data_IF_256804910336
#
_entry.id   IF_256804910336
#
_cell.length_a   1.000
_cell.length_b   1.000
_cell.length_c   1.000
_cell.angle_alpha   90.00
_cell.angle_beta   90.00
_cell.angle_gamma   90.00
#
_symmetry.space_group_name_H-M   'P 1'
#
loop_
_entity.id
_entity.type
_entity.pdbx_description
1 polymer ?
#
# COMPACT_ATOMS: atom_id res chain seq x y z
N UNK A 1 5.87 -22.92 9.62
CA UNK A 1 4.51 -22.68 8.78
C UNK A 1 3.27 -21.87 9.21
N UNK A 2 2.99 -20.71 8.66
CA UNK A 2 1.97 -20.05 8.51
C UNK A 2 0.65 -20.39 8.26
N UNK A 3 -0.05 -20.93 9.22
CA UNK A 3 -1.13 -22.03 8.48
C UNK A 3 -1.87 -21.05 7.69
N UNK A 4 -1.99 -21.37 6.73
CA UNK A 4 -2.90 -20.93 5.63
C UNK A 4 -4.47 -20.72 5.65
N UNK A 5 -4.87 -21.98 6.42
CA UNK A 5 -6.18 -21.94 6.84
C UNK A 5 -6.65 -20.78 7.75
N UNK A 6 -5.60 -20.31 8.61
CA UNK A 6 -5.95 -18.89 9.29
C UNK A 6 -6.47 -17.45 8.38
N UNK A 7 -6.09 -17.46 6.94
CA UNK A 7 -5.71 -16.00 6.95
C UNK A 7 -6.96 -15.96 5.90
N UNK A 8 -7.71 -16.68 4.92
CA UNK A 8 -8.76 -15.99 4.65
C UNK A 8 -9.98 -17.09 5.07
N UNK A 9 -11.30 -16.45 5.87
CA UNK A 9 -12.21 -16.92 6.56
C UNK A 9 -13.98 -16.23 5.56
N UNK A 10 -14.40 -17.27 5.42
CA UNK A 10 -15.69 -17.08 4.89
C UNK A 10 -15.93 -15.26 5.15
N UNK A 11 -16.68 -14.26 4.79
CA UNK A 11 -16.71 -12.98 4.88
C UNK A 11 -15.61 -12.46 4.42
N UNK A 12 -14.32 -12.76 4.63
CA UNK A 12 -12.85 -11.78 3.80
C UNK A 12 -13.04 -11.26 2.73
N UNK A 13 -13.36 -9.75 2.74
CA UNK A 13 -13.19 -9.24 1.57
C UNK A 13 -11.33 -9.42 0.91
N UNK A 14 -10.96 -10.10 -0.13
CA UNK A 14 -9.83 -10.08 -0.93
C UNK A 14 -9.49 -9.84 -2.04
N UNK A 15 -8.28 -9.05 -2.59
CA UNK A 15 -7.85 -8.81 -3.48
C UNK A 15 -7.13 -10.03 -4.09
N UNK A 16 -7.58 -10.42 -5.55
CA UNK A 16 -7.70 -11.66 -6.39
C UNK A 16 -6.67 -11.49 -7.51
N UNK A 17 -4.86 -11.37 -7.35
CA UNK A 17 -4.14 -10.79 -8.11
C UNK A 17 -4.19 -11.19 -9.60
N UNK A 18 -4.50 -10.07 -10.23
CA UNK A 18 -4.82 -9.51 -11.70
C UNK A 18 -6.44 -10.10 -11.86
N UNK A 19 -7.28 -10.04 -11.12
CA UNK A 19 -8.89 -10.28 -11.29
C UNK A 19 -9.42 -9.26 -10.49
N UNK A 20 -9.49 -8.38 -9.45
CA UNK A 20 -10.00 -7.67 -8.88
C UNK A 20 -10.05 -8.12 -7.42
N UNK A 21 -11.63 -7.37 -6.56
CA UNK A 21 -12.21 -7.43 -5.35
C UNK A 21 -13.07 -9.02 -5.18
N UNK A 22 -12.94 -9.56 -4.40
CA UNK A 22 -13.92 -10.87 -3.86
C UNK A 22 -14.42 -10.76 -3.00
N UNK A 23 -15.13 -11.59 -2.28
CA UNK A 23 -15.87 -11.78 -0.40
C UNK A 23 -15.24 -13.60 -1.35
N UNK A 24 -14.45 -14.59 0.06
CA UNK A 24 -14.33 -15.48 0.36
C UNK A 24 -15.86 -16.11 0.99
N UNK A 25 -16.11 -16.94 0.23
CA UNK A 25 -17.53 -17.90 0.53
C UNK A 25 -17.33 -18.94 1.46
N UNK A 26 -15.93 -19.48 1.09
CA UNK A 26 -15.59 -20.67 1.93
C UNK A 26 -14.07 -21.16 2.43
N UNK A 27 -13.67 -21.24 3.49
CA UNK A 27 -12.61 -21.08 3.86
C UNK A 27 -11.36 -22.41 2.84
N UNK A 28 -9.96 -22.23 3.23
CA UNK A 28 -9.00 -23.43 2.37
C UNK A 28 -9.53 -25.07 2.73
N UNK A 29 -10.41 -25.84 1.79
CA UNK A 29 -10.14 -27.05 1.80
C UNK A 29 -8.89 -27.75 2.01
N UNK A 30 -8.69 -28.37 3.17
CA UNK A 30 -7.73 -29.47 3.42
C UNK A 30 -7.96 -30.72 3.16
N UNK A 31 -9.14 -31.14 2.97
CA UNK A 31 -9.32 -32.63 2.39
C UNK A 31 -8.44 -33.04 1.25
N UNK A 32 -7.35 -34.09 1.26
CA UNK A 32 -6.63 -34.09 -0.02
C UNK A 32 -7.45 -35.24 -1.19
N UNK A 33 -8.17 -35.34 -0.51
CA UNK A 33 -9.10 -36.03 -2.08
C UNK A 33 -10.59 -35.23 -2.24
N UNK A 34 -10.23 -33.97 -1.78
CA UNK A 34 -11.60 -33.31 -2.50
C UNK A 34 -10.63 -32.44 -3.58
N UNK A 35 -11.60 -32.66 -4.93
CA UNK A 35 -11.47 -31.35 -6.08
C UNK A 35 -10.85 -30.38 -6.16
N UNK A 36 -10.81 -29.83 -5.28
CA UNK A 36 -10.32 -28.39 -4.72
C UNK A 36 -9.82 -28.02 -3.64
N UNK A 37 -9.57 -29.21 -2.98
CA UNK A 37 -7.62 -29.33 -2.15
C UNK A 37 -6.99 -28.09 -2.17
N UNK A 38 -6.41 -27.15 -1.61
CA UNK A 38 -5.66 -26.33 -1.33
C UNK A 38 -5.87 -24.84 -1.86
N UNK A 39 -8.04 -24.98 -1.76
CA UNK A 39 -8.16 -23.69 -2.39
C UNK A 39 -9.51 -22.94 -1.29
N UNK A 40 -9.92 -21.92 -1.74
CA UNK A 40 -10.42 -21.18 -0.95
C UNK A 40 -12.07 -20.67 -2.00
N UNK A 41 -12.54 -21.19 -1.51
CA UNK A 41 -14.49 -20.41 -2.89
C UNK A 41 -14.35 -19.33 -2.73
N UNK A 42 -14.28 -18.00 -3.99
CA UNK A 42 -14.59 -16.82 -3.72
C UNK A 42 -15.87 -16.42 -4.58
N UNK A 43 -15.84 -15.16 -4.57
CA UNK A 43 -17.19 -14.25 -5.26
C UNK A 43 -16.75 -13.90 -5.42
N UNK A 44 -16.16 -13.06 -6.64
CA UNK A 44 -16.18 -11.94 -7.48
C UNK A 44 -17.02 -10.68 -7.02
N UNK A 45 -16.81 -9.43 -6.96
CA UNK A 45 -17.66 -8.04 -6.33
C UNK A 45 -18.04 -7.58 -8.08
N UNK A 46 -17.23 -7.77 -9.25
CA UNK A 46 -17.59 -6.84 -10.39
C UNK A 46 -18.93 -8.11 -11.06
N UNK A 47 -18.74 -9.19 -10.81
CA UNK A 47 -19.86 -9.99 -11.39
C UNK A 47 -20.62 -10.88 -11.08
N UNK A 48 -20.33 -11.09 -9.86
CA UNK A 48 -21.20 -11.79 -9.03
C UNK A 48 -20.56 -13.67 -9.02
N UNK A 49 -19.52 -13.32 -10.47
CA UNK A 49 -18.85 -15.04 -10.45
C UNK A 49 -18.63 -15.81 -9.34
N UNK A 50 -18.21 -17.45 -9.47
CA UNK A 50 -17.55 -17.80 -8.07
C UNK A 50 -16.32 -18.60 -8.76
N UNK A 51 -15.31 -18.65 -7.84
CA UNK A 51 -14.10 -19.19 -8.39
C UNK A 51 -13.58 -19.69 -7.55
N UNK A 52 -12.65 -20.97 -7.66
CA UNK A 52 -11.38 -21.74 -6.35
C UNK A 52 -9.86 -21.39 -6.80
N UNK A 53 -10.07 -20.38 -5.75
CA UNK A 53 -8.88 -19.78 -5.91
C UNK A 53 -7.94 -20.12 -4.73
N UNK A 54 -6.38 -20.31 -5.34
CA UNK A 54 -5.59 -20.33 -4.42
C UNK A 54 -4.71 -19.70 -3.61
N UNK A 55 -4.56 -19.63 -2.15
CA UNK A 55 -4.52 -18.86 -1.07
C UNK A 55 -3.39 -17.87 -1.75
N UNK A 56 -2.70 -17.93 -2.19
CA UNK A 56 -1.06 -17.67 -2.27
C UNK A 56 -1.63 -16.40 -3.45
N UNK A 57 -2.59 -16.28 -4.30
CA UNK A 57 -3.15 -15.26 -4.99
C UNK A 57 -4.02 -14.29 -4.38
N UNK A 58 -4.51 -14.36 -3.38
CA UNK A 58 -5.05 -13.89 -2.44
C UNK A 58 -4.63 -12.77 -1.70
N UNK A 59 -5.06 -12.07 -1.17
CA UNK A 59 -4.74 -10.59 -0.37
C UNK A 59 -5.34 -10.42 0.63
N UNK A 60 -5.22 -10.22 1.29
CA UNK A 60 -6.49 -9.80 2.40
C UNK A 60 -6.58 -8.10 2.03
N UNK A 61 -7.65 -7.29 2.14
CA UNK A 61 -7.92 -6.30 2.28
C UNK A 61 -8.44 -5.66 3.54
N UNK A 62 -7.46 -4.51 3.72
CA UNK A 62 -8.13 -3.57 4.60
C UNK A 62 -7.87 -2.14 4.44
N UNK A 63 -10.17 -2.33 4.48
CA UNK A 63 -9.89 -0.82 4.11
C UNK A 63 -9.54 0.01 4.83
N UNK A 64 -9.18 1.26 5.15
CA UNK A 64 -8.91 2.46 5.99
C UNK A 64 -10.04 2.65 6.78
N UNK A 65 -9.65 2.54 8.10
CA UNK A 65 -10.59 3.40 8.76
C UNK A 65 -11.05 4.93 8.87
N UNK A 66 -9.54 5.25 8.74
CA UNK A 66 -9.60 6.87 8.59
C UNK A 66 -9.70 7.72 7.60
N UNK A 67 -10.07 8.95 6.74
CA UNK A 67 -9.87 9.68 6.14
C UNK A 67 -9.06 9.32 5.15
N UNK A 68 -7.73 10.08 5.85
CA UNK A 68 -6.21 10.32 5.16
C UNK A 68 -5.37 8.90 5.62
N UNK A 69 -5.29 8.31 4.44
CA UNK A 69 -4.43 6.86 4.68
C UNK A 69 -2.84 7.64 4.24
N UNK A 70 -1.93 6.94 5.32
CA UNK A 70 -0.63 7.88 4.88
C UNK A 70 0.25 6.27 4.92
N UNK A 71 1.02 6.37 3.48
CA UNK A 71 1.82 5.91 2.87
C UNK A 71 3.42 6.10 2.87
N UNK A 72 4.44 5.14 3.00
CA UNK A 72 5.71 5.79 3.16
C UNK A 72 6.21 5.46 1.73
N UNK A 73 6.48 4.52 0.93
CA UNK A 73 6.85 4.36 -0.29
C UNK A 73 6.07 4.42 -1.15
N UNK A 74 6.45 4.00 -3.13
CA UNK A 74 5.25 3.69 -3.96
C UNK A 74 4.95 2.56 -3.97
N UNK A 75 5.53 1.16 -3.36
CA UNK A 75 4.87 0.38 -3.49
C UNK A 75 3.63 -0.06 -2.32
N UNK A 76 3.97 0.28 -1.17
CA UNK A 76 3.00 0.58 -0.10
C UNK A 76 1.74 1.67 -0.31
N UNK A 77 2.21 2.89 -1.52
CA UNK A 77 0.94 3.51 -1.79
C UNK A 77 -0.07 2.98 -2.99
N UNK A 78 0.77 2.37 -4.15
CA UNK A 78 -0.17 1.46 -5.05
C UNK A 78 -0.74 0.72 -4.32
N UNK A 79 -0.37 -0.06 -3.14
CA UNK A 79 -1.06 -1.20 -2.64
C UNK A 79 -1.96 -0.61 -1.68
N UNK A 80 -1.98 1.06 -1.46
CA UNK A 80 -2.92 1.14 -0.51
C UNK A 80 -4.34 1.80 -1.58
N UNK A 81 -3.78 2.11 -2.77
CA UNK A 81 -4.71 2.18 -4.01
C UNK A 81 -5.34 0.98 -4.05
N UNK A 82 -5.33 -0.22 -4.16
CA UNK A 82 -5.60 -1.69 -4.45
C UNK A 82 -6.81 -1.62 -3.53
N UNK A 83 -5.94 -1.46 -1.88
CA UNK A 83 -7.27 -1.66 -0.80
C UNK A 83 -8.34 -0.90 -0.74
N UNK A 84 -8.15 0.38 -1.12
CA UNK A 84 -9.31 1.83 -0.97
C UNK A 84 -9.91 1.82 -2.27
N UNK A 85 -9.38 1.84 -3.52
CA UNK A 85 -10.39 2.49 -4.65
C UNK A 85 -11.29 1.20 -4.81
N UNK A 86 -12.58 2.19 -4.97
CA UNK A 86 -13.50 0.78 -5.60
C UNK A 86 -14.17 1.48 -6.93
N UNK A 87 -15.27 0.51 -7.44
CA UNK A 87 -15.62 0.78 -8.58
C UNK A 87 -16.52 2.39 -8.92
N UNK A 88 -17.09 2.60 -7.70
CA UNK A 88 -17.74 3.69 -7.72
C UNK A 88 -17.30 4.89 -7.75
N UNK A 89 -15.92 4.60 -7.22
CA UNK A 89 -14.90 5.36 -6.91
C UNK A 89 -15.00 6.94 -8.70
N UNK A 90 -14.72 8.46 -8.07
CA UNK A 90 -14.27 9.12 -8.84
C UNK A 90 -12.65 9.90 -8.14
N UNK A 91 -12.07 9.41 -8.94
CA UNK A 91 -10.35 9.69 -8.20
C UNK A 91 -9.59 10.55 -8.90
N UNK A 92 -8.47 11.40 -7.70
CA UNK A 92 -7.85 12.38 -8.62
C UNK A 92 -6.61 12.10 -8.28
N UNK A 93 -5.47 12.25 -9.24
CA UNK A 93 -4.40 11.43 -8.68
C UNK A 93 -3.33 12.85 -8.72
N UNK A 94 -2.61 13.58 -8.22
CA UNK A 94 -1.68 14.52 -8.11
C UNK A 94 -0.40 13.99 -7.59
N UNK A 95 0.48 14.20 -8.81
CA UNK A 95 1.71 14.05 -9.28
C UNK A 95 2.19 12.47 -10.07
N UNK A 96 0.83 12.67 -10.78
CA UNK A 96 0.74 10.99 -11.57
C UNK A 96 1.78 10.75 -12.32
N UNK A 97 2.81 11.77 -12.65
CA UNK A 97 4.08 11.09 -13.49
C UNK A 97 3.86 10.81 -14.71
N UNK A 98 4.94 9.19 -15.14
CA UNK A 98 4.84 8.79 -16.57
C UNK A 98 3.10 8.10 -16.63
N UNK A 99 2.08 8.30 -15.50
CA UNK A 99 0.48 7.17 -15.52
C UNK A 99 0.56 5.95 -15.42
N UNK A 100 1.61 5.26 -14.72
CA UNK A 100 1.34 3.99 -14.52
C UNK A 100 0.49 3.97 -12.97
N UNK A 101 0.11 4.81 -11.67
CA UNK A 101 -0.52 4.46 -11.26
C UNK A 101 -1.84 4.78 -11.67
N UNK A 102 -2.18 6.16 -12.43
CA UNK A 102 -3.23 6.52 -12.41
C UNK A 102 -4.20 5.06 -13.40
N UNK A 103 -3.55 4.52 -14.56
CA UNK A 103 -3.42 3.92 -14.92
C UNK A 103 -3.91 2.15 -14.05
N UNK A 104 -3.02 2.19 -13.08
CA UNK A 104 -3.90 1.28 -11.98
C UNK A 104 -4.89 1.23 -11.45
N UNK A 105 -5.62 3.03 -11.00
CA UNK A 105 -6.87 3.31 -10.36
C UNK A 105 -7.76 3.27 -11.40
N UNK A 106 -7.41 3.68 -12.70
CA UNK A 106 -8.59 3.61 -13.89
C UNK A 106 -9.17 2.45 -13.94
N UNK A 107 -8.61 0.88 -13.87
CA UNK A 107 -8.86 -0.63 -13.52
C UNK A 107 -9.70 -0.76 -12.69
N UNK A 108 -10.06 0.06 -11.59
CA UNK A 108 -10.65 0.01 -10.01
C UNK A 108 -12.18 0.68 -9.78
N UNK A 109 -11.59 2.19 -10.74
CA UNK A 109 -12.09 3.40 -10.41
C UNK A 109 -13.43 3.37 -11.54
N UNK A 110 -14.51 4.33 -11.06
CA UNK A 110 -15.35 4.59 -12.48
C UNK A 110 -14.81 6.00 -12.94
N UNK A 111 -13.90 6.41 -12.61
CA UNK A 111 -12.98 7.56 -13.26
C UNK A 111 -11.80 8.24 -12.82
N UNK A 112 -10.98 8.46 -13.09
CA UNK A 112 -9.89 8.99 -12.58
C UNK A 112 -8.87 10.18 -13.71
N UNK A 113 -8.31 11.15 -12.87
CA UNK A 113 -8.07 12.22 -13.82
C UNK A 113 -6.36 12.41 -12.83
N UNK A 114 -5.21 12.07 -13.97
CA UNK A 114 -3.72 12.86 -13.51
C UNK A 114 -3.47 13.69 -13.81
N UNK A 115 -2.68 14.27 -12.43
CA UNK A 115 -2.22 15.58 -12.85
C UNK A 115 -0.67 15.76 -12.36
N UNK A 116 0.36 16.54 -13.33
CA UNK A 116 1.41 17.05 -12.55
C UNK A 116 1.83 18.51 -13.17
N UNK A 117 2.96 19.26 -12.36
CA UNK A 117 3.35 20.16 -12.50
C UNK A 117 4.41 20.29 -13.90
N UNK A 118 4.71 18.88 -14.10
CA UNK A 118 5.97 18.99 -15.23
C UNK A 118 5.12 18.67 -16.58
N UNK A 119 5.27 19.93 -17.43
CA UNK A 119 4.76 19.26 -18.74
C UNK A 119 4.73 18.02 -19.98
N UNK A 120 6.65 17.99 -19.80
CA UNK A 120 6.56 16.40 -20.00
C UNK A 120 6.08 15.09 -19.36
N UNK A 121 6.42 15.09 -18.49
CA UNK A 121 5.73 13.90 -17.76
C UNK A 121 3.93 13.45 -18.10
N UNK A 122 3.48 14.71 -18.16
CA UNK A 122 2.33 14.51 -18.97
C UNK A 122 1.86 14.12 -20.08
N UNK A 123 2.84 14.80 -21.22
CA UNK A 123 2.98 14.32 -22.28
C UNK A 123 3.01 12.70 -22.76
N UNK A 124 4.07 12.45 -21.61
CA UNK A 124 4.26 11.15 -21.62
C UNK A 124 3.51 10.09 -21.35
N UNK A 125 2.53 10.64 -19.82
CA UNK A 125 1.76 9.82 -19.52
C UNK A 125 0.53 10.07 -20.45
N UNK A 126 0.15 10.51 -21.37
CA UNK A 126 -1.37 11.17 -22.28
C UNK A 126 -0.12 9.84 -23.37
N UNK A 127 0.46 9.88 -23.92
CA UNK A 127 1.03 8.79 -25.15
C UNK A 127 0.86 7.72 -24.42
N UNK A 128 1.13 7.01 -23.03
CA UNK A 128 1.12 5.78 -22.76
C UNK A 128 -0.05 5.12 -22.70
N UNK A 129 -1.00 6.30 -21.75
CA UNK A 129 -2.74 5.81 -21.56
C UNK A 129 -3.57 6.60 -22.46
N UNK A 130 -3.56 7.39 -23.50
CA UNK A 130 -4.60 7.79 -24.31
C UNK A 130 -5.73 7.85 -23.94
N UNK A 131 -6.65 6.45 -23.27
CA UNK A 131 -7.63 6.42 -22.85
C UNK A 131 -7.78 7.13 -21.33
N UNK A 132 -6.86 7.82 -20.86
CA UNK A 132 -7.07 8.51 -19.58
C UNK A 132 -6.95 9.84 -19.55
N UNK A 133 -7.76 11.15 -18.85
CA UNK A 133 -7.39 12.51 -18.82
C UNK A 133 -5.92 12.74 -17.67
N UNK A 134 -5.27 12.97 -18.61
CA UNK A 134 -3.93 13.86 -17.75
C UNK A 134 -3.67 15.58 -17.92
N UNK A 135 -3.45 16.11 -17.22
CA UNK A 135 -3.45 17.61 -17.54
C UNK A 135 -2.45 18.36 -16.41
N UNK A 136 -1.33 19.29 -16.89
CA UNK A 136 -0.36 20.27 -16.44
C UNK A 136 -1.36 20.93 -15.43
N UNK A 137 -1.38 21.00 -14.23
CA UNK A 137 -1.76 21.34 -13.59
C UNK A 137 -1.06 21.44 -12.11
N UNK A 138 -0.98 22.58 -11.14
CA UNK A 138 -0.46 22.93 -9.71
C UNK A 138 -1.60 21.75 -9.22
N UNK A 139 -1.39 21.04 -8.11
CA UNK A 139 -2.34 20.24 -7.53
C UNK A 139 -2.70 21.10 -5.95
N UNK A 140 -2.25 22.67 -5.96
CA UNK A 140 -2.72 23.33 -5.17
C UNK A 140 -4.00 24.11 -5.44
N UNK A 141 -3.88 24.19 -6.68
CA UNK A 141 -5.16 25.26 -7.82
C UNK A 141 -6.25 24.09 -7.51
N UNK A 142 -7.02 24.35 -5.91
CA UNK A 142 -7.94 23.22 -5.36
C UNK A 142 -9.47 23.27 -6.59
N UNK A 143 -9.23 24.76 -7.10
CA UNK A 143 -10.44 25.08 -7.94
C UNK A 143 -10.45 24.54 -9.53
N UNK A 144 -9.40 24.94 -9.95
CA UNK A 144 -9.23 24.16 -11.30
C UNK A 144 -8.92 22.64 -11.24
N UNK A 145 -8.71 22.26 -10.22
CA UNK A 145 -8.55 20.83 -9.82
C UNK A 145 -9.71 19.54 -10.35
N UNK A 146 -10.89 20.76 -8.93
CA UNK A 146 -12.43 20.24 -8.90
C UNK A 146 -12.59 20.51 -10.27
N UNK A 147 -12.64 21.13 -11.44
CA UNK A 147 -13.01 21.06 -12.42
C UNK A 147 -12.88 20.01 -13.55
N UNK A 148 -11.88 19.45 -13.25
CA UNK A 148 -11.64 18.24 -13.90
C UNK A 148 -12.59 16.69 -13.33
N UNK A 149 -13.51 16.53 -12.18
CA UNK A 149 -14.26 15.59 -12.16
C UNK A 149 -15.42 15.69 -13.17
N UNK A 150 -15.97 14.71 -13.76
CA UNK A 150 -17.32 14.44 -14.47
C UNK A 150 -18.57 15.42 -14.01
N UNK A 151 -19.00 15.64 -14.99
CA UNK A 151 -20.09 16.53 -15.03
C UNK A 151 -21.39 16.36 -13.80
N UNK A 152 -21.30 16.88 -12.69
CA UNK A 152 -22.37 16.65 -11.62
C UNK A 152 -21.99 15.46 -10.43
N UNK A 153 -20.21 15.38 -10.78
CA UNK A 153 -19.80 14.03 -9.40
C UNK A 153 -18.76 15.62 -8.60
N UNK A 154 -18.40 14.85 -7.97
CA UNK A 154 -17.03 15.08 -7.04
C UNK A 154 -16.41 14.01 -6.72
N UNK A 155 -15.01 14.41 -7.04
CA UNK A 155 -13.72 13.25 -6.55
C UNK A 155 -14.30 12.52 -4.99
N UNK A 156 -14.21 11.19 -4.98
CA UNK A 156 -14.63 10.57 -3.71
C UNK A 156 -13.46 10.38 -3.38
N UNK A 157 -12.13 10.13 -4.22
CA UNK A 157 -11.05 9.68 -3.51
C UNK A 157 -9.57 10.82 -3.98
N UNK A 158 -8.63 11.42 -3.55
CA UNK A 158 -7.60 12.06 -3.59
C UNK A 158 -6.49 11.35 -3.20
N UNK A 159 -5.65 10.90 -3.95
CA UNK A 159 -4.18 10.84 -4.66
C UNK A 159 -3.37 11.27 -4.45
N UNK A 160 -2.22 11.23 -3.83
CA UNK A 160 -1.28 12.97 -3.58
C UNK A 160 0.69 11.63 -3.63
N UNK A 161 0.72 12.30 -4.87
CA UNK A 161 2.09 11.40 -4.69
C UNK A 161 2.89 12.41 -5.25
N UNK A 162 3.69 13.77 -4.63
CA UNK A 162 4.78 14.47 -4.97
C UNK A 162 5.96 14.35 -4.60
N UNK A 163 7.05 13.54 -5.50
CA UNK A 163 8.26 13.46 -5.10
C UNK A 163 8.40 12.36 -3.95
N UNK A 164 7.57 11.88 -3.74
CA UNK A 164 7.69 11.12 -2.04
C UNK A 164 8.75 11.32 -1.05
N UNK A 165 9.31 12.68 -1.30
CA UNK A 165 10.21 13.66 -0.26
C UNK A 165 10.08 14.89 -0.43
N UNK A 166 8.68 15.24 -0.45
CA UNK A 166 8.35 16.71 -0.57
C UNK A 166 8.47 17.18 1.11
N UNK A 167 8.84 18.10 1.63
CA UNK A 167 9.27 18.51 2.66
C UNK A 167 7.53 18.35 2.80
N UNK A 168 7.51 18.19 4.75
CA UNK A 168 6.55 18.49 5.65
C UNK A 168 5.85 19.09 5.49
N UNK A 169 6.01 20.61 5.37
CA UNK A 169 5.36 21.80 5.26
C UNK A 169 4.16 21.38 3.90
N UNK A 170 4.72 21.67 3.30
CA UNK A 170 4.02 21.70 1.62
C UNK A 170 2.87 20.13 1.54
N UNK A 171 3.48 18.54 2.20
CA UNK A 171 2.69 18.05 2.09
C UNK A 171 1.09 18.10 2.97
N UNK A 172 1.53 18.66 4.29
CA UNK A 172 0.78 18.89 4.99
C UNK A 172 -0.20 20.08 4.71
N UNK A 173 -0.09 21.56 3.69
CA UNK A 173 -0.91 22.12 2.75
C UNK A 173 -1.64 21.60 2.22
N UNK A 174 -0.89 20.80 0.99
CA UNK A 174 -1.59 19.87 0.23
C UNK A 174 -2.69 19.24 0.58
N UNK A 175 -2.31 18.64 2.09
CA UNK A 175 -3.69 17.48 2.31
C UNK A 175 -4.48 18.37 2.97
N UNK A 176 -4.41 19.58 4.01
CA UNK A 176 -4.90 20.25 4.27
C UNK A 176 -6.44 21.13 3.16
N UNK A 177 -5.45 21.77 2.08
CA UNK A 177 -5.87 22.24 1.22
C UNK A 177 -7.26 21.48 0.35
N UNK A 178 -6.46 19.62 -0.21
CA UNK A 178 -7.63 18.81 -0.89
C UNK A 178 -8.59 18.35 0.36
N UNK A 179 -8.47 18.61 1.61
CA UNK A 179 -9.35 18.06 2.39
C UNK A 179 -10.09 18.70 2.35
N UNK A 180 -10.51 20.13 2.88
CA UNK A 180 -10.87 21.68 2.82
C UNK A 180 -11.74 21.60 1.20
N UNK A 181 -10.92 20.96 -0.12
CA UNK A 181 -11.87 21.81 -1.06
C UNK A 181 -12.94 20.25 -1.44
N UNK A 182 -12.13 18.80 -0.94
CA UNK A 182 -12.99 17.71 -1.15
C UNK A 182 -13.56 17.04 0.43
N UNK A 183 -14.47 17.85 1.13
CA UNK A 183 -14.63 17.51 2.56
C UNK A 183 -15.49 15.92 2.29
N UNK A 184 -15.99 15.26 1.21
CA UNK A 184 -16.42 13.79 1.17
C UNK A 184 -15.63 12.92 0.89
N UNK A 185 -14.72 13.40 0.35
CA UNK A 185 -13.06 12.72 -0.74
C UNK A 185 -12.15 11.96 0.51
N UNK A 186 -11.90 10.71 0.55
CA UNK A 186 -10.64 9.81 1.08
C UNK A 186 -9.78 10.44 0.28
N UNK A 187 -8.38 10.62 1.19
CA UNK A 187 -7.24 10.60 1.21
C UNK A 187 -6.38 9.52 1.10
N UNK A 188 -5.32 9.29 0.01
CA UNK A 188 -4.13 8.71 0.03
C UNK A 188 -2.81 9.42 -0.13
N UNK A 189 -1.94 9.32 0.80
CA UNK A 189 -0.78 10.37 0.46
C UNK A 189 0.96 9.29 0.52
N UNK A 190 1.39 9.51 -0.22
CA UNK A 190 2.53 9.04 -0.14
C UNK A 190 3.71 9.71 0.20
N UNK A 191 4.28 10.17 1.26
CA UNK A 191 5.17 10.84 1.55
C UNK A 191 6.41 10.45 3.13
N UNK A 192 7.19 9.99 3.05
CA UNK A 192 8.37 9.67 3.62
C UNK A 192 8.32 10.45 4.92
N UNK A 193 8.27 11.93 5.30
CA UNK A 193 8.55 12.55 6.50
C UNK A 193 7.59 12.63 6.98
N UNK A 194 5.74 12.84 6.61
CA UNK A 194 4.53 12.55 7.02
C UNK A 194 4.23 11.06 7.72
N UNK A 195 4.76 9.90 7.16
CA UNK A 195 4.65 8.94 7.57
C UNK A 195 5.54 8.52 8.72
N UNK A 196 6.54 8.96 8.89
CA UNK A 196 7.62 8.92 9.98
C UNK A 196 7.30 9.59 11.22
N UNK A 197 6.69 10.78 10.91
CA UNK A 197 5.63 11.88 11.90
C UNK A 197 5.06 10.90 12.60
N UNK A 198 4.00 10.83 11.42
CA UNK A 198 2.95 9.94 12.37
C UNK A 198 3.20 8.42 13.34
N UNK A 199 4.09 7.76 12.67
CA UNK A 199 5.11 7.02 13.34
C UNK A 199 5.60 7.46 15.01
N UNK A 200 6.48 8.40 15.06
CA UNK A 200 6.57 8.74 16.14
C UNK A 200 5.69 9.43 17.11
N UNK A 201 4.39 9.81 16.52
CA UNK A 201 3.32 10.47 17.19
C UNK A 201 2.64 9.24 17.75
N UNK A 202 2.32 8.30 16.88
CA UNK A 202 1.65 6.70 17.64
C UNK A 202 2.82 6.41 19.12
N UNK A 203 3.44 6.31 18.73
CA UNK A 203 4.87 5.92 20.08
C UNK A 203 4.55 6.38 21.22
N UNK A 204 4.31 8.04 20.99
CA UNK A 204 4.44 9.02 22.12
C UNK A 204 2.85 8.62 22.84
N UNK A 205 1.85 8.45 22.07
CA UNK A 205 0.40 8.28 22.56
C UNK A 205 0.29 6.61 23.03
N UNK A 206 1.54 6.15 23.47
CA UNK A 206 1.32 4.68 23.77
C UNK A 206 2.58 4.64 25.37
N UNK A 207 2.35 5.47 26.56
CA UNK A 207 3.07 5.26 27.63
C UNK A 207 2.38 4.22 28.42
N UNK A 208 4.05 2.97 27.92
CA UNK A 208 3.59 2.03 28.60
C UNK A 208 4.61 0.58 27.75
N UNK A 209 4.33 0.78 26.05
CA UNK A 209 4.39 -0.26 25.48
C UNK A 209 5.79 0.10 25.08
N UNK A 210 6.80 0.94 25.45
CA UNK A 210 7.96 1.46 25.27
C UNK A 210 9.11 0.23 25.52
N UNK A 211 8.57 -0.50 26.70
CA UNK A 211 9.98 -0.98 27.45
C UNK A 211 9.73 -2.84 26.75
N UNK A 212 8.85 -3.06 26.26
CA UNK A 212 8.09 -4.28 25.85
C UNK A 212 8.34 -4.12 24.42
N UNK A 213 8.42 -3.59 24.39
CA UNK A 213 8.28 -3.56 22.25
C UNK A 213 9.70 -3.05 22.22
N UNK A 214 10.77 -2.47 22.81
CA UNK A 214 12.31 -2.56 22.51
C UNK A 214 12.86 -4.68 22.44
N UNK A 215 12.34 -4.69 23.50
CA UNK A 215 12.39 -6.39 23.76
C UNK A 215 11.69 -7.23 22.38
N UNK A 216 10.72 -6.97 21.71
CA UNK A 216 10.16 -7.56 20.64
C UNK A 216 10.19 -7.11 19.49
N UNK A 217 11.45 -6.21 18.94
CA UNK A 217 11.94 -5.85 17.63
C UNK A 217 12.48 -7.34 17.04
N UNK A 218 11.84 -7.72 15.75
CA UNK A 218 11.68 -8.63 15.23
C UNK A 218 13.06 -8.86 14.68
N UNK A 219 13.95 -10.05 15.24
CA UNK A 219 15.04 -10.20 14.95
C UNK A 219 15.40 -10.02 13.45
N UNK A 220 16.04 -9.15 12.45
CA UNK A 220 15.84 -8.97 11.25
C UNK A 220 16.06 -10.29 10.67
N UNK A 221 15.45 -10.99 9.67
CA UNK A 221 15.38 -11.90 8.72
C UNK A 221 16.90 -11.98 8.28
N UNK A 222 17.65 -13.37 8.46
CA UNK A 222 19.24 -13.04 7.75
C UNK A 222 19.19 -12.77 6.43
N UNK A 223 19.49 -11.27 6.49
CA UNK A 223 19.75 -11.20 5.14
C UNK A 223 20.34 -11.17 4.83
N UNK A 224 20.77 -11.70 2.86
CA UNK A 224 21.24 -11.68 2.22
C UNK A 224 22.41 -11.14 2.77
N UNK A 225 23.91 -11.91 2.31
CA UNK A 225 25.34 -11.07 2.92
C UNK A 225 25.30 -9.36 2.92
N UNK A 226 25.03 -8.89 3.88
CA UNK A 226 25.51 -7.60 4.14
C UNK A 226 26.43 -7.38 4.34
N UNK A 227 27.28 -6.20 3.75
CA UNK A 227 28.76 -6.38 4.71
C UNK A 227 28.10 -5.16 5.54
N UNK A 228 28.88 -5.26 6.94
CA UNK A 228 29.33 -4.20 8.08
C UNK A 228 29.04 -2.95 7.73
N UNK A 229 29.81 -2.45 6.76
CA UNK A 229 28.96 -0.62 6.01
C UNK A 229 28.09 -0.75 6.10
N UNK A 230 27.46 -1.75 5.42
CA UNK A 230 25.97 -1.64 4.65
C UNK A 230 24.72 -1.43 6.39
N UNK A 231 25.33 -2.59 7.01
CA UNK A 231 24.31 -2.11 7.98
C UNK A 231 24.68 -0.98 9.10
N UNK A 232 25.75 -0.66 9.05
CA UNK A 232 25.49 0.85 9.98
C UNK A 232 25.48 1.63 9.36
N UNK A 233 25.35 1.72 7.64
CA UNK A 233 24.54 2.76 6.94
C UNK A 233 23.24 2.46 7.05
N UNK A 234 22.90 1.71 7.28
CA UNK A 234 21.14 1.60 7.18
C UNK A 234 20.90 1.63 8.78
N UNK A 235 21.38 1.37 9.01
CA UNK A 235 21.21 1.57 11.04
C UNK A 235 21.34 2.86 11.48
N UNK A 236 21.86 4.23 10.67
CA UNK A 236 22.06 5.43 10.68
C UNK A 236 21.34 6.27 10.38
N UNK A 237 20.90 5.73 8.84
CA UNK A 237 19.47 5.90 8.01
C UNK A 237 18.26 5.79 8.75
N UNK A 238 17.92 5.24 9.44
CA UNK A 238 16.66 4.69 10.39
C UNK A 238 16.70 5.78 11.48
N UNK A 239 18.11 5.58 12.02
CA UNK A 239 18.18 6.55 13.32
C UNK A 239 17.82 7.92 12.79
N UNK A 240 18.53 8.19 11.57
CA UNK A 240 18.30 10.03 11.45
C UNK A 240 16.52 10.15 10.64
N UNK A 241 16.12 8.95 10.58
CA UNK A 241 14.50 8.70 10.06
C UNK A 241 13.66 9.29 11.39
N UNK A 242 14.17 8.29 12.67
CA UNK A 242 13.09 8.43 13.53
C UNK A 242 13.60 9.72 13.84
N UNK A 243 14.36 10.44 14.46
CA UNK A 243 14.59 11.94 14.42
C UNK A 243 14.25 13.07 13.55
N UNK A 244 14.25 12.48 12.64
CA UNK A 244 13.35 13.82 11.66
C UNK A 244 11.61 13.23 12.06
N UNK A 245 11.39 12.10 12.56
CA UNK A 245 9.84 11.56 12.84
C UNK A 245 9.53 12.34 14.17
N UNK A 246 10.24 12.47 14.95
CA UNK A 246 9.83 12.84 16.03
C UNK A 246 10.03 14.48 16.05
N UNK A 247 11.04 15.11 15.35
CA UNK A 247 10.61 16.63 15.28
C UNK A 247 9.16 17.05 14.43
N UNK A 248 9.36 15.82 13.28
CA UNK A 248 7.85 15.98 12.68
C UNK A 248 6.25 16.16 13.14
N UNK A 249 6.59 15.14 14.21
CA UNK A 249 5.28 14.80 15.12
C UNK A 249 5.22 16.24 16.03
N UNK A 250 6.02 16.76 16.40
CA UNK A 250 5.87 18.07 17.45
C UNK A 250 5.12 19.05 16.02
N UNK A 251 5.45 19.18 14.98
CA UNK A 251 5.15 19.78 14.20
C UNK A 251 3.80 20.06 13.59
N UNK A 252 3.32 18.37 13.45
CA UNK A 252 1.99 18.03 12.78
C UNK A 252 0.63 18.81 13.23
N UNK A 253 0.38 18.96 14.86
CA UNK A 253 -0.77 19.40 15.04
C UNK A 253 -0.48 20.60 14.89
N UNK A 254 0.40 21.39 14.27
CA UNK A 254 0.45 23.11 13.85
C UNK A 254 0.05 22.75 12.34
N UNK A 255 0.62 22.23 11.67
CA UNK A 255 0.68 22.16 10.50
C UNK A 255 -1.07 21.64 9.86
N UNK A 256 -1.04 20.18 10.70
CA UNK A 256 -2.86 19.50 10.14
C UNK A 256 -3.88 20.68 11.07
N UNK A 257 -3.66 20.79 12.12
CA UNK A 257 -4.77 21.13 12.95
C UNK A 257 -5.29 19.42 13.66
N UNK A 258 -5.56 20.00 14.57
CA UNK A 258 -6.50 18.89 15.28
C UNK A 258 -7.28 17.62 14.93
N UNK A 259 -8.20 18.21 13.73
CA UNK A 259 -9.39 17.38 13.45
C UNK A 259 -8.61 16.57 12.69
N UNK A 260 -8.20 17.36 11.55
CA UNK A 260 -7.67 17.05 10.34
C UNK A 260 -6.01 15.81 10.91
N UNK A 261 -5.52 16.27 11.80
CA UNK A 261 -4.81 15.16 12.44
C UNK A 261 -5.29 13.90 12.68
N UNK A 262 -6.40 13.76 13.45
CA UNK A 262 -7.32 12.83 14.13
C UNK A 262 -7.78 11.72 12.90
N UNK A 263 -7.51 12.02 11.58
CA UNK A 263 -8.18 11.33 10.17
C UNK A 263 -7.32 11.17 9.69
N UNK A 264 -5.85 10.84 10.18
CA UNK A 264 -4.99 10.51 9.81
C UNK A 264 -4.65 8.70 10.35
N UNK A 265 -4.42 8.24 9.38
CA UNK A 265 -3.66 6.68 9.42
C UNK A 265 -2.38 6.12 8.99
N UNK A 266 -1.76 5.33 9.21
CA UNK A 266 -0.67 4.93 8.47
C UNK A 266 -1.37 3.57 7.57
N UNK A 267 -0.64 3.61 6.37
CA UNK A 267 -1.00 2.51 5.83
C UNK A 267 0.28 1.73 6.39
N UNK A 268 0.41 0.69 7.14
CA UNK A 268 0.79 -0.36 7.55
C UNK A 268 0.57 -1.96 6.42
N UNK A 269 1.07 -2.10 5.62
CA UNK A 269 0.95 -3.40 4.56
C UNK A 269 1.47 -4.97 5.56
N UNK A 270 0.28 -5.70 5.44
CA UNK A 270 1.38 -6.83 6.06
C UNK A 270 1.99 -7.76 5.42
N UNK A 271 3.55 -7.31 6.26
CA UNK A 271 4.90 -7.85 5.32
C UNK A 271 4.51 -8.66 4.64
N UNK A 272 5.44 -7.80 3.33
CA UNK A 272 5.55 -9.53 2.75
C UNK A 272 7.22 -9.64 2.79
N UNK A 273 7.38 -11.04 3.06
CA UNK A 273 8.91 -11.43 3.07
C UNK A 273 9.28 -10.97 1.87
N UNK A 274 10.72 -9.93 1.23
CA UNK A 274 11.17 -10.20 -0.09
C UNK A 274 11.05 -11.05 -1.13
N UNK A 275 10.27 -11.41 -2.27
CA UNK A 275 10.23 -11.98 -3.09
C UNK A 275 12.13 -12.48 -3.11
N UNK A 276 12.87 -13.59 -2.91
CA UNK A 276 13.75 -14.06 -3.21
C UNK A 276 13.89 -13.61 -4.38
N UNK A 277 15.08 -12.75 -5.44
CA UNK A 277 15.68 -12.95 -6.15
C UNK A 277 15.27 -14.46 -6.99
N UNK A 278 15.02 -14.51 -8.44
CA UNK A 278 15.07 -15.82 -9.02
C UNK A 278 16.58 -16.08 -8.63
N UNK A 279 17.46 -16.05 -8.58
CA UNK A 279 18.56 -16.39 -8.41
C UNK A 279 18.92 -17.13 -6.91
N UNK A 280 18.33 -16.64 -5.73
CA UNK A 280 18.15 -17.13 -4.37
C UNK A 280 16.99 -18.35 -4.09
N UNK A 281 16.32 -18.27 -4.92
CA UNK A 281 14.85 -19.60 -5.29
C UNK A 281 15.96 -20.71 -5.84
N UNK A 282 16.68 -20.77 -6.58
CA UNK A 282 17.32 -21.98 -7.09
C UNK A 282 18.97 -22.09 -5.97
N UNK A 283 18.77 -21.31 -5.39
CA UNK A 283 19.87 -21.60 -4.30
C UNK A 283 19.66 -22.12 -2.93
N UNK A 284 18.42 -21.84 -2.61
CA UNK A 284 16.94 -22.32 -1.79
C UNK A 284 16.70 -24.13 -1.80
N UNK A 285 16.93 -23.56 -3.33
CA UNK A 285 16.00 -25.34 -3.50
C UNK A 285 17.11 -26.31 -3.81
N UNK A 286 18.75 -25.97 -4.04
CA UNK A 286 20.18 -26.75 -3.75
C UNK A 286 20.11 -26.80 -2.62
N UNK A 287 20.07 -26.19 -1.81
CA UNK A 287 20.11 -26.29 -0.15
C UNK A 287 19.06 -27.51 0.34
N UNK A 288 18.08 -27.35 0.12
CA UNK A 288 17.06 -28.14 0.30
C UNK A 288 17.00 -29.35 -0.23
N UNK A 289 17.66 -29.54 -1.30
CA UNK A 289 17.95 -30.67 -2.04
C UNK A 289 18.88 -31.62 -1.51
N UNK A 290 19.95 -30.80 -0.74
CA UNK A 290 21.22 -31.53 -0.09
C UNK A 290 21.17 -31.74 1.23
N UNK A 291 20.06 -31.49 2.18
CA UNK A 291 19.49 -31.73 3.21
C UNK A 291 19.09 -32.66 3.45
N UNK A 292 18.28 -32.95 2.21
CA UNK A 292 17.60 -34.28 2.63
C UNK A 292 18.68 -35.76 2.67
N UNK A 293 18.78 -36.12 3.73
CA UNK A 293 19.16 -37.57 3.92
C UNK A 293 18.92 -38.76 2.75
N UNK A 294 19.62 -39.41 2.35
CA UNK A 294 19.02 -40.68 1.78
C UNK A 294 18.55 -41.53 2.08
N UNK A 295 17.76 -41.51 2.54
CA UNK A 295 16.35 -42.59 3.16
C UNK A 295 16.00 -43.56 2.07
N UNK A 296 17.10 -44.39 1.87
CA UNK A 296 16.79 -45.85 1.05
C UNK A 296 17.85 -46.39 0.89
N UNK A 297 18.70 -47.09 1.02
CA UNK A 297 19.06 -48.55 0.72
C UNK A 297 19.47 -49.21 2.08
N UNK A 298 18.40 -49.89 2.70
CA UNK A 298 18.40 -50.88 3.77
C UNK A 298 17.41 -52.09 4.07
N UNK A 299 17.05 -52.57 2.86
CA UNK A 299 16.14 -53.61 2.77
C UNK A 299 16.70 -54.63 1.70
N UNK A 300 17.37 -55.50 1.61
CA UNK A 300 18.12 -56.65 0.98
C UNK A 300 18.94 -57.47 2.14
#
# INVERSE_FOLDING_TARGET
MDNAQTKFAPGNVVDVKGHGRATVLEAVIDSPGHQHHGRCHIRYHEDGTTYWARPKLLRRMRPAARRVLVARHTHAYRDAMVHNVDRPDVCLEIGCHEGLTTNMISNRAAYVAGIDTAPEVVAIAAARHPHLSFRQMDGLDTAATAGLAPAGRAFSLVCIDISGKAPLDLICEMVRAQAAAFPAARLIVKNEELYDALVALEQQQQPGAGQEAQQQQPQPAPAAVQTPEQAAAAAAAEAAAAARGRAGAVRLAQLLGPELLAECELFRHQFRPPRLQPSERWTQKQLQHQQQPAAVEAAS
#
